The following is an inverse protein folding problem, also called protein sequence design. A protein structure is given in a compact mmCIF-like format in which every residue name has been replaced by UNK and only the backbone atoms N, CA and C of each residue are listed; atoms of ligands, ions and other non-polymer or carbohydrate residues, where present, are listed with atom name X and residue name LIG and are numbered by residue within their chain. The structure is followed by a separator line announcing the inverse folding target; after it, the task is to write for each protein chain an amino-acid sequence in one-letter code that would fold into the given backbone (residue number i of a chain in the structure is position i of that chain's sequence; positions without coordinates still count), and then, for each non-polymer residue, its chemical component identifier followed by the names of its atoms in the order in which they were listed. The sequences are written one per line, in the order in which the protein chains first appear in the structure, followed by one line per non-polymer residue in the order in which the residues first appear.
data_IF_843600367736
#
_entry.id   IF_843600367736
#
_cell.length_a   1.000
_cell.length_b   1.000
_cell.length_c   1.000
_cell.angle_alpha   90.00
_cell.angle_beta   90.00
_cell.angle_gamma   90.00
#
_symmetry.space_group_name_H-M   'P 1'
#
loop_
_entity.id
_entity.type
_entity.pdbx_description
1 polymer ?
#
# COMPACT_ATOMS: atom_id res chain seq x y z
N UNK A 1 -0.37 4.29 34.26
CA UNK A 1 -1.06 2.53 34.23
C UNK A 1 -0.82 2.15 33.15
N UNK A 2 0.35 1.33 32.48
CA UNK A 2 0.90 1.13 31.71
C UNK A 2 -0.06 0.11 31.11
N UNK A 3 -0.50 0.46 29.79
CA UNK A 3 -1.20 0.01 28.35
C UNK A 3 -0.50 -0.97 28.53
N UNK A 4 -0.88 -2.58 28.52
CA UNK A 4 -0.44 -4.02 28.50
C UNK A 4 -0.31 -3.75 27.18
N UNK A 5 0.78 -3.87 26.59
CA UNK A 5 1.31 -4.56 25.01
C UNK A 5 0.44 -5.34 25.18
N UNK A 6 -0.39 -5.57 23.56
CA UNK A 6 -0.95 -6.43 23.64
C UNK A 6 0.01 -7.59 22.74
N UNK A 7 0.84 -8.34 23.68
CA UNK A 7 2.08 -9.72 22.87
C UNK A 7 0.37 -10.38 22.41
N UNK A 8 -0.03 -10.46 21.70
CA UNK A 8 -0.82 -10.91 20.76
C UNK A 8 0.59 -12.45 20.12
N UNK A 9 1.21 -13.35 21.08
CA UNK A 9 1.60 -14.62 20.72
C UNK A 9 0.80 -15.37 19.64
N UNK A 10 0.52 -15.34 18.77
CA UNK A 10 -0.29 -16.33 18.36
C UNK A 10 0.21 -17.75 18.24
N UNK A 11 -0.11 -18.36 18.98
CA UNK A 11 0.02 -19.60 18.91
C UNK A 11 0.10 -20.18 17.61
N UNK A 12 1.69 -20.83 16.91
CA UNK A 12 1.85 -21.64 15.65
C UNK A 12 1.03 -22.35 15.46
N UNK A 13 0.45 -23.26 16.37
CA UNK A 13 -0.87 -24.09 15.80
C UNK A 13 -1.83 -23.87 15.72
N UNK A 14 -2.56 -22.79 15.29
CA UNK A 14 -3.32 -22.38 14.69
C UNK A 14 -3.14 -22.02 13.06
N UNK A 15 -2.01 -22.17 12.84
CA UNK A 15 -1.88 -22.48 11.55
C UNK A 15 -1.68 -23.69 11.08
N UNK A 16 -1.47 -24.11 9.44
CA UNK A 16 -1.21 -25.23 8.49
C UNK A 16 -0.13 -25.12 8.28
N UNK A 17 1.10 -26.47 8.82
CA UNK A 17 2.30 -26.75 8.53
C UNK A 17 2.75 -26.68 6.88
N UNK A 18 1.80 -27.39 6.07
CA UNK A 18 2.07 -27.53 4.54
C UNK A 18 1.43 -26.43 3.80
N UNK A 19 0.36 -25.78 4.03
CA UNK A 19 -0.26 -24.44 3.11
C UNK A 19 -0.39 -22.42 3.92
N UNK A 20 0.35 -23.01 5.26
CA UNK A 20 0.45 -21.41 5.90
C UNK A 20 -1.27 -20.78 6.50
N UNK A 21 -2.17 -21.42 5.97
CA UNK A 21 -3.31 -21.02 6.13
C UNK A 21 -3.98 -21.19 8.07
N UNK A 22 -4.72 -20.28 8.21
CA UNK A 22 -5.40 -20.59 9.64
C UNK A 22 -6.65 -21.52 9.43
N UNK A 23 -6.21 -22.44 10.41
CA UNK A 23 -7.01 -23.53 10.67
C UNK A 23 -7.64 -23.42 12.04
N UNK A 24 -9.33 -23.89 11.75
CA UNK A 24 -10.22 -23.75 12.98
C UNK A 24 -10.06 -25.31 13.73
N UNK A 25 -10.07 -25.25 15.12
CA UNK A 25 -9.32 -26.22 16.28
C UNK A 25 -10.02 -27.74 15.40
N UNK A 26 -11.62 -27.59 15.56
CA UNK A 26 -11.74 -28.80 14.28
C UNK A 26 -11.05 -29.69 13.47
N UNK A 27 -10.31 -29.18 12.34
CA UNK A 27 -9.63 -28.77 11.17
C UNK A 27 -8.42 -29.45 12.01
N UNK A 28 -7.21 -29.33 12.49
CA UNK A 28 -6.63 -29.19 12.73
C UNK A 28 -6.13 -30.87 13.36
N UNK A 29 -4.78 -31.50 12.57
CA UNK A 29 -4.21 -32.53 12.62
C UNK A 29 -3.06 -32.67 12.98
N UNK A 30 -2.22 -33.70 13.63
CA UNK A 30 -0.74 -33.73 14.39
C UNK A 30 -0.18 -34.06 12.27
N UNK A 31 0.65 -33.72 12.62
CA UNK A 31 1.52 -34.04 11.44
C UNK A 31 2.02 -35.53 11.96
N UNK A 32 1.61 -36.40 11.23
CA UNK A 32 2.23 -37.95 11.26
C UNK A 32 2.94 -38.67 10.23
N UNK A 33 3.95 -39.90 10.75
CA UNK A 33 4.43 -40.10 9.75
C UNK A 33 4.14 -40.51 8.20
N UNK A 34 3.30 -40.39 7.94
CA UNK A 34 2.35 -40.38 6.65
C UNK A 34 2.60 -38.90 6.33
N UNK A 35 2.19 -38.22 6.60
CA UNK A 35 2.76 -36.80 6.25
C UNK A 35 3.65 -36.48 6.28
N UNK A 36 4.58 -36.77 6.95
CA UNK A 36 6.19 -36.52 6.35
C UNK A 36 6.28 -36.93 4.98
N UNK A 37 6.41 -38.29 4.97
CA UNK A 37 6.43 -39.45 3.55
C UNK A 37 6.22 -38.58 2.82
N UNK A 38 4.73 -38.52 2.77
CA UNK A 38 3.94 -37.78 1.28
C UNK A 38 4.35 -36.32 0.70
N UNK A 39 4.31 -35.84 1.98
CA UNK A 39 4.90 -33.94 1.98
C UNK A 39 6.66 -33.92 1.25
N UNK A 40 7.30 -34.90 1.65
CA UNK A 40 8.67 -34.93 1.18
C UNK A 40 8.40 -35.78 -0.43
N UNK A 41 7.80 -36.38 -0.60
CA UNK A 41 7.99 -37.27 -1.66
C UNK A 41 7.26 -35.90 -2.79
N UNK A 42 6.35 -35.64 -2.63
CA UNK A 42 5.38 -33.90 -3.14
C UNK A 42 6.31 -32.92 -3.73
N UNK A 43 6.73 -32.43 -2.64
CA UNK A 43 7.29 -31.14 -2.62
C UNK A 43 9.30 -31.38 -2.43
N UNK A 44 9.71 -32.48 -2.28
CA UNK A 44 11.27 -32.38 -2.12
C UNK A 44 11.78 -31.97 -0.85
N UNK A 45 11.00 -31.26 -0.17
CA UNK A 45 11.38 -30.65 1.24
C UNK A 45 10.48 -31.44 2.26
N UNK A 46 11.88 -31.67 3.52
CA UNK A 46 11.65 -32.32 4.44
C UNK A 46 11.38 -31.32 5.54
N UNK A 47 10.15 -31.87 6.69
CA UNK A 47 9.90 -31.53 7.72
C UNK A 47 10.73 -31.65 8.67
N UNK A 48 11.45 -30.47 9.53
CA UNK A 48 12.30 -30.68 10.28
C UNK A 48 11.99 -29.98 11.97
N UNK A 49 12.99 -29.67 12.73
CA UNK A 49 13.13 -28.93 13.96
C UNK A 49 11.64 -28.73 14.31
N UNK A 50 10.76 -29.65 14.55
CA UNK A 50 9.25 -29.28 14.96
C UNK A 50 9.34 -29.48 16.59
N UNK A 51 10.59 -29.16 17.32
CA UNK A 51 10.84 -29.28 18.43
C UNK A 51 10.75 -27.34 18.77
N UNK A 52 11.15 -26.60 17.46
CA UNK A 52 11.30 -24.98 17.52
C UNK A 52 9.30 -24.35 17.72
N UNK A 53 9.51 -23.93 19.02
CA UNK A 53 8.71 -23.29 19.58
C UNK A 53 7.17 -22.16 18.91
N UNK A 54 8.09 -22.01 17.89
CA UNK A 54 7.73 -21.06 17.06
C UNK A 54 6.87 -21.13 15.26
N UNK A 55 7.14 -22.73 15.28
CA UNK A 55 6.62 -24.01 14.31
C UNK A 55 5.48 -24.59 14.49
N UNK A 56 4.59 -24.36 13.66
CA UNK A 56 3.30 -25.37 13.58
C UNK A 56 3.34 -26.89 13.66
N UNK A 57 2.60 -27.62 14.47
CA UNK A 57 3.16 -28.79 15.21
C UNK A 57 1.44 -29.79 14.50
N UNK A 58 1.30 -28.77 13.34
CA UNK A 58 -0.29 -29.13 13.08
C UNK A 58 -0.63 -29.07 11.62
N UNK A 59 -1.22 -29.65 10.69
CA UNK A 59 -1.62 -29.66 9.28
C UNK A 59 -3.12 -29.55 9.39
N UNK A 60 -4.10 -29.00 8.51
CA UNK A 60 -5.18 -28.76 8.09
C UNK A 60 -6.15 -30.05 7.58
N UNK A 61 -6.88 -30.99 7.90
CA UNK A 61 -7.60 -31.89 6.82
C UNK A 61 -7.25 -31.63 5.65
N UNK A 62 -7.55 -30.50 5.04
CA UNK A 62 -7.57 -30.63 3.63
C UNK A 62 -6.10 -31.43 3.22
N UNK A 63 -5.62 -30.55 3.59
CA UNK A 63 -3.75 -30.57 3.20
C UNK A 63 -3.39 -32.10 3.30
N UNK A 64 -4.21 -32.94 4.09
CA UNK A 64 -3.97 -34.19 4.97
C UNK A 64 -4.19 -35.18 3.88
N UNK A 65 -5.53 -35.03 3.58
CA UNK A 65 -6.68 -35.54 2.35
C UNK A 65 -6.34 -35.35 0.70
N UNK A 66 -5.81 -34.00 0.47
CA UNK A 66 -4.90 -33.76 -1.38
C UNK A 66 -3.50 -34.75 -0.77
N UNK A 67 -2.98 -34.74 0.40
CA UNK A 67 -1.69 -35.41 -0.03
C UNK A 67 -2.15 -37.11 0.14
N UNK A 68 -3.04 -37.23 0.61
CA UNK A 68 -3.31 -39.12 0.80
C UNK A 68 -4.16 -39.00 -0.71
N UNK A 69 -4.88 -38.18 -1.49
CA UNK A 69 -5.40 -38.72 -2.86
C UNK A 69 -4.25 -38.72 -3.58
N UNK A 70 -3.22 -37.88 -4.11
CA UNK A 70 -2.40 -37.93 -4.92
C UNK A 70 -1.73 -38.61 -4.45
N UNK A 71 -0.82 -39.78 -3.31
CA UNK A 71 -0.23 -40.40 -2.97
C UNK A 71 -1.29 -41.93 -3.21
N UNK A 72 -2.31 -41.55 -3.54
CA UNK A 72 -3.21 -42.82 -3.84
C UNK A 72 -3.45 -42.84 -5.87
N UNK A 73 -3.13 -41.73 -6.12
CA UNK A 73 -3.61 -41.46 -7.91
C UNK A 73 -4.86 -40.97 -8.32
N UNK A 74 -5.69 -41.03 -7.37
CA UNK A 74 -7.00 -40.07 -6.79
C UNK A 74 -6.86 -38.72 -7.30
N UNK A 75 -5.70 -38.00 -7.22
CA UNK A 75 -5.59 -36.55 -7.61
C UNK A 75 -3.81 -36.19 -8.02
N UNK A 76 -4.10 -35.82 -9.51
CA UNK A 76 -3.12 -35.43 -10.11
C UNK A 76 -1.90 -34.74 -9.32
N UNK A 77 -2.13 -33.41 -8.75
CA UNK A 77 -1.39 -32.38 -8.19
C UNK A 77 -2.24 -31.61 -7.07
N UNK A 78 -1.48 -31.05 -6.13
CA UNK A 78 -1.93 -30.28 -4.64
C UNK A 78 -2.30 -28.81 -5.07
N UNK A 79 -3.24 -28.29 -4.63
CA UNK A 79 -3.73 -27.16 -4.99
C UNK A 79 -2.50 -26.06 -5.28
N UNK A 80 -1.01 -26.04 -4.80
CA UNK A 80 0.17 -25.38 -5.03
C UNK A 80 0.89 -26.33 -5.09
N UNK A 81 2.22 -25.41 -5.80
CA UNK A 81 3.41 -26.47 -5.97
C UNK A 81 4.00 -25.81 -4.79
N UNK A 82 4.25 -25.02 -4.36
CA UNK A 82 5.62 -24.73 -3.54
C UNK A 82 4.35 -24.37 -1.96
N UNK A 83 4.99 -25.47 -1.04
CA UNK A 83 3.95 -24.95 0.69
C UNK A 83 4.77 -23.91 1.29
N UNK A 84 4.31 -23.92 2.12
CA UNK A 84 4.71 -23.03 3.35
C UNK A 84 6.05 -23.06 3.62
N UNK A 85 7.00 -22.43 3.57
CA UNK A 85 7.91 -22.75 4.06
C UNK A 85 8.31 -21.67 5.27
N UNK A 86 8.95 -22.49 6.42
CA UNK A 86 8.90 -22.19 7.77
C UNK A 86 10.17 -21.67 7.62
N UNK A 87 10.97 -20.91 7.67
CA UNK A 87 12.38 -20.18 7.69
C UNK A 87 12.46 -19.47 8.81
N UNK A 88 13.75 -19.52 9.51
CA UNK A 88 14.20 -18.65 11.06
C UNK A 88 13.99 -17.22 10.84
N UNK A 89 12.46 -16.54 11.13
CA UNK A 89 12.10 -15.40 10.74
C UNK A 89 12.91 -14.26 11.92
N UNK A 90 14.26 -13.94 11.90
CA UNK A 90 14.84 -13.05 12.31
C UNK A 90 14.13 -11.95 12.06
N UNK A 91 13.62 -11.40 13.54
CA UNK A 91 13.16 -9.53 13.06
C UNK A 91 13.98 -9.30 12.53
N UNK A 92 14.24 -8.45 11.80
CA UNK A 92 15.41 -7.49 10.97
C UNK A 92 15.56 -7.93 9.75
N UNK A 93 15.94 -9.35 9.79
CA UNK A 93 16.63 -10.04 8.74
C UNK A 93 15.40 -9.94 7.33
N UNK A 94 15.63 -9.97 6.12
CA UNK A 94 14.24 -9.57 5.48
C UNK A 94 13.84 -10.97 4.81
N UNK A 95 12.57 -11.16 4.46
CA UNK A 95 12.20 -11.95 4.15
C UNK A 95 11.84 -12.12 2.88
N UNK A 96 13.03 -12.06 2.40
CA UNK A 96 13.42 -12.23 0.50
C UNK A 96 12.95 -13.90 0.22
N UNK A 97 12.21 -14.28 -0.35
CA UNK A 97 11.84 -15.79 -0.88
C UNK A 97 12.78 -15.90 -2.17
N UNK A 98 13.02 -14.88 -3.14
CA UNK A 98 13.90 -14.81 -4.44
C UNK A 98 14.47 -13.75 -4.59
N UNK A 99 16.02 -13.67 -5.15
CA UNK A 99 16.40 -12.40 -5.29
C UNK A 99 15.42 -11.84 -6.41
N UNK A 100 15.80 -10.34 -5.41
CA UNK A 100 14.88 -8.89 -6.32
C UNK A 100 15.44 -8.86 -7.75
N UNK A 101 14.49 -8.69 -8.43
CA UNK A 101 14.58 -8.33 -9.93
C UNK A 101 15.63 -6.92 -9.91
N UNK A 102 15.22 -6.13 -9.16
CA UNK A 102 15.30 -4.47 -8.95
C UNK A 102 16.41 -4.54 -7.68
N UNK A 103 17.67 -3.77 -7.59
CA UNK A 103 18.46 -3.11 -6.67
C UNK A 103 17.48 -2.72 -5.59
N UNK A 104 17.92 -2.73 -4.38
CA UNK A 104 16.61 -1.94 -3.37
C UNK A 104 17.41 -0.44 -3.72
N UNK A 105 18.64 0.18 -4.04
CA UNK A 105 19.35 1.41 -4.19
C UNK A 105 18.35 1.93 -5.47
N UNK A 106 18.18 0.91 -6.54
CA UNK A 106 16.91 1.82 -7.72
C UNK A 106 15.84 1.70 -6.90
N UNK A 107 14.68 1.49 -5.62
CA UNK A 107 14.27 1.62 -5.11
C UNK A 107 13.22 2.76 -5.07
N UNK A 108 12.37 3.57 -5.62
CA UNK A 108 12.21 4.95 -5.60
C UNK A 108 10.99 4.85 -4.77
N UNK A 109 10.62 5.62 -3.70
CA UNK A 109 9.71 5.79 -2.37
C UNK A 109 8.55 6.70 -3.35
N UNK A 110 7.38 6.16 -3.38
CA UNK A 110 6.25 6.79 -4.09
C UNK A 110 5.29 7.88 -3.71
N UNK A 111 6.26 9.42 -4.24
CA UNK A 111 5.53 10.50 -3.53
C UNK A 111 4.26 10.64 -3.35
N UNK A 112 3.29 10.39 -4.38
CA UNK A 112 1.75 10.43 -4.58
C UNK A 112 1.13 9.80 -3.83
N UNK A 113 1.60 8.30 -3.78
CA UNK A 113 1.23 7.50 -2.38
C UNK A 113 1.14 7.70 -1.50
N UNK A 114 2.39 8.04 -1.02
CA UNK A 114 2.40 8.79 0.26
C UNK A 114 1.65 9.86 0.96
N UNK A 115 1.85 11.17 -0.15
CA UNK A 115 0.34 12.03 0.08
C UNK A 115 -0.83 12.02 0.13
N UNK A 116 -1.04 10.96 -0.72
CA UNK A 116 -2.36 10.73 -0.23
C UNK A 116 -2.48 9.26 0.72
N UNK A 117 -1.66 8.65 1.36
CA UNK A 117 -1.89 8.15 2.47
C UNK A 117 -1.59 8.65 3.92
N UNK A 118 -0.96 9.83 3.48
CA UNK A 118 -0.49 11.14 5.08
C UNK A 118 -2.35 11.46 5.16
N UNK A 119 -3.08 11.93 4.20
CA UNK A 119 -4.18 12.30 4.00
C UNK A 119 -5.16 11.37 4.22
N UNK A 120 -5.59 10.03 4.10
CA UNK A 120 -6.28 8.64 4.20
C UNK A 120 -5.54 9.11 5.92
N UNK A 121 -4.63 8.96 6.43
CA UNK A 121 -4.27 8.81 8.29
C UNK A 121 -5.18 9.56 8.97
N UNK A 122 -5.08 11.01 8.39
CA UNK A 122 -5.61 12.13 8.77
C UNK A 122 -7.20 12.10 8.62
N UNK A 123 -7.47 11.95 7.66
CA UNK A 123 -9.25 11.89 7.71
C UNK A 123 -9.37 10.72 8.77
N UNK A 124 -8.96 9.80 8.51
CA UNK A 124 -9.77 8.51 9.67
C UNK A 124 -9.56 8.60 10.99
N UNK A 125 -8.56 9.29 11.40
CA UNK A 125 -8.27 10.03 12.89
C UNK A 125 -9.60 11.32 13.17
N UNK A 126 -9.80 12.08 12.29
CA UNK A 126 -10.60 12.91 12.81
C UNK A 126 -11.77 12.64 13.46
N UNK A 127 -12.65 13.62 14.03
CA UNK A 127 -14.14 12.88 14.35
C UNK A 127 -15.08 13.28 13.57
N UNK A 128 -15.74 11.75 13.84
CA UNK A 128 -16.88 11.92 12.15
C UNK A 128 -18.29 12.97 13.02
N UNK A 129 -18.41 13.05 14.25
CA UNK A 129 -19.07 14.36 14.44
C UNK A 129 -18.73 15.76 14.57
N UNK A 130 -17.34 15.63 14.20
CA UNK A 130 -16.60 17.10 14.65
C UNK A 130 -16.75 18.06 12.87
N UNK A 131 -16.97 19.54 13.84
CA UNK A 131 -16.95 20.52 12.14
C UNK A 131 -15.82 20.47 11.12
N UNK A 132 -14.51 19.72 11.25
CA UNK A 132 -13.35 19.27 10.27
C UNK A 132 -14.17 18.42 9.50
N UNK A 133 -14.44 17.37 9.56
CA UNK A 133 -14.98 16.10 9.16
C UNK A 133 -16.64 16.78 8.40
N UNK A 134 -17.51 17.36 9.04
CA UNK A 134 -18.54 18.15 8.56
C UNK A 134 -18.09 19.19 7.07
N UNK A 135 -17.17 19.98 7.63
CA UNK A 135 -16.84 21.26 6.82
C UNK A 135 -16.14 20.52 4.62
N UNK A 136 -15.40 18.99 5.67
CA UNK A 136 -14.94 18.13 4.21
C UNK A 136 -16.36 17.60 3.41
N UNK A 137 -16.97 17.56 4.18
CA UNK A 137 -18.06 16.59 3.40
C UNK A 137 -19.33 17.50 2.92
N UNK A 138 -19.29 18.65 3.44
CA UNK A 138 -20.28 19.78 2.59
C UNK A 138 -19.33 20.10 1.42
N UNK A 139 -17.92 20.39 1.36
CA UNK A 139 -16.97 20.69 0.92
C UNK A 139 -17.12 19.63 -0.95
N UNK A 140 -17.11 18.96 -0.32
CA UNK A 140 -17.10 17.47 -1.37
C UNK A 140 -18.48 16.67 -1.18
N UNK A 141 -19.60 17.36 -2.01
CA UNK A 141 -20.84 16.68 -1.99
C UNK A 141 -20.67 15.49 -3.03
N UNK A 142 -20.19 15.31 -3.91
CA UNK A 142 -20.03 14.31 -5.08
C UNK A 142 -19.56 12.77 -4.25
N UNK A 143 -18.96 13.12 -2.97
CA UNK A 143 -17.67 12.13 -2.30
C UNK A 143 -19.10 11.57 -1.16
N UNK A 144 -18.95 10.01 -1.44
CA UNK A 144 -19.92 9.40 -0.40
C UNK A 144 -19.05 9.45 1.20
N UNK A 145 -19.91 9.52 1.90
CA UNK A 145 -19.80 9.17 3.27
C UNK A 145 -18.84 8.44 3.84
N UNK A 146 -18.98 6.89 2.93
CA UNK A 146 -18.30 5.99 3.18
C UNK A 146 -16.77 6.69 2.78
N UNK A 147 -16.65 6.97 1.20
CA UNK A 147 -15.40 7.64 0.92
C UNK A 147 -14.46 8.70 1.48
N UNK A 148 -15.27 8.96 2.53
CA UNK A 148 -14.71 10.75 3.42
C UNK A 148 -14.30 9.73 4.26
N UNK A 149 -15.34 8.79 5.05
CA UNK A 149 -14.65 8.00 6.49
C UNK A 149 -13.77 7.32 6.51
N UNK A 150 -13.55 6.84 4.83
CA UNK A 150 -12.13 5.64 4.36
C UNK A 150 -11.15 6.61 4.04
N UNK A 151 -10.96 7.53 4.11
CA UNK A 151 -10.09 9.13 3.76
C UNK A 151 -9.80 8.68 2.08
N UNK A 152 -10.66 8.73 1.51
CA UNK A 152 -10.05 8.18 -0.10
C UNK A 152 -10.28 9.40 -0.58
N UNK A 153 -9.25 9.91 -0.87
CA UNK A 153 -9.32 11.51 -2.03
C UNK A 153 -8.17 11.49 -3.14
N UNK A 154 -8.37 12.29 -3.94
CA UNK A 154 -7.27 12.69 -5.09
C UNK A 154 -6.43 13.81 -4.83
N UNK A 155 -5.55 13.59 -5.56
CA UNK A 155 -4.55 14.84 -5.83
C UNK A 155 -5.31 15.78 -5.73
N UNK A 156 -6.25 17.14 -6.87
CA UNK A 156 -7.29 18.00 -7.09
C UNK A 156 -7.58 17.89 -6.20
N UNK A 157 -8.29 17.20 -5.30
CA UNK A 157 -9.38 17.52 -3.81
C UNK A 157 -8.61 17.65 -2.51
N UNK A 158 -7.20 17.00 -2.45
CA UNK A 158 -6.33 18.01 -1.36
C UNK A 158 -5.69 19.03 -1.62
N UNK A 159 -5.47 19.33 -3.34
CA UNK A 159 -4.96 20.68 -3.80
C UNK A 159 -6.30 21.60 -3.17
N UNK A 160 -7.19 21.31 -3.39
CA UNK A 160 -8.37 22.42 -2.70
C UNK A 160 -8.48 22.39 -1.56
N UNK A 161 -7.93 21.62 -0.61
CA UNK A 161 -8.45 22.14 0.49
C UNK A 161 -7.53 22.52 1.15
N UNK A 162 -5.64 22.15 0.91
CA UNK A 162 -4.62 23.06 1.07
C UNK A 162 -4.53 24.82 0.74
N UNK A 163 -5.70 24.79 -0.30
CA UNK A 163 -5.73 26.20 -0.62
C UNK A 163 -6.73 26.90 0.51
N UNK A 164 -7.71 25.90 0.99
CA UNK A 164 -9.04 26.58 1.41
C UNK A 164 -8.62 27.36 2.55
N UNK A 165 -8.61 28.61 3.16
CA UNK A 165 -8.29 29.41 4.05
C UNK A 165 -8.93 29.19 5.09
N UNK A 166 -10.20 28.79 4.65
CA UNK A 166 -11.88 28.69 5.70
C UNK A 166 -11.89 27.29 6.26
N UNK A 167 -11.08 26.45 5.55
CA UNK A 167 -11.05 24.92 6.15
C UNK A 167 -10.03 25.04 7.39
N UNK A 168 -8.89 25.56 7.89
CA UNK A 168 -8.46 25.41 9.06
C UNK A 168 -9.64 26.08 10.16
N UNK A 169 -10.68 27.28 10.00
CA UNK A 169 -11.10 27.66 10.76
C UNK A 169 -12.25 26.29 11.06
N UNK A 170 -12.41 25.23 10.55
CA UNK A 170 -13.16 24.23 11.06
C UNK A 170 -12.90 23.22 12.16
N UNK A 171 -11.32 23.74 11.77
CA UNK A 171 -10.32 21.98 13.06
C UNK A 171 -10.36 22.64 14.61
N UNK A 172 -10.24 22.03 15.58
CA UNK A 172 -9.22 22.04 16.59
C UNK A 172 -8.47 22.42 17.30
N UNK A 173 -7.80 22.30 17.74
CA UNK A 173 -5.96 22.48 17.99
C UNK A 173 -5.37 21.44 17.30
N UNK A 174 -5.97 20.37 17.77
CA UNK A 174 -5.08 19.24 17.68
C UNK A 174 -5.42 18.87 15.97
N UNK A 175 -6.13 18.64 15.45
CA UNK A 175 -6.80 18.78 14.02
C UNK A 175 -5.56 19.96 13.54
N UNK A 176 -5.74 21.36 13.34
CA UNK A 176 -5.33 21.95 13.14
C UNK A 176 -3.58 21.73 12.96
N UNK A 177 -2.81 21.28 14.08
CA UNK A 177 -1.63 21.00 14.22
C UNK A 177 -1.06 20.03 12.83
N UNK A 178 -2.28 18.65 12.96
CA UNK A 178 -1.63 17.72 12.18
C UNK A 178 -1.68 18.29 10.75
N UNK A 179 -3.05 19.16 10.32
CA UNK A 179 -3.11 19.57 9.16
C UNK A 179 -2.51 20.64 8.43
N UNK A 180 -1.53 21.26 9.38
CA UNK A 180 -0.35 22.32 9.26
C UNK A 180 0.71 21.89 8.77
N UNK A 181 1.07 20.62 9.88
CA UNK A 181 2.03 20.08 9.64
C UNK A 181 2.32 18.87 8.22
N UNK A 182 1.45 18.04 8.44
CA UNK A 182 1.03 17.48 6.93
C UNK A 182 0.87 18.55 5.67
N UNK A 183 0.38 19.84 5.43
CA UNK A 183 0.75 20.78 4.27
C UNK A 183 2.30 21.38 4.05
N UNK A 184 3.39 21.56 5.58
CA UNK A 184 4.88 21.94 5.16
C UNK A 184 5.29 20.35 4.82
N UNK A 185 5.03 19.24 5.02
CA UNK A 185 5.75 17.77 4.42
C UNK A 185 5.26 18.09 2.81
N UNK A 186 4.25 18.32 2.46
CA UNK A 186 3.57 18.18 1.41
C UNK A 186 4.20 19.31 0.16
N UNK A 187 4.16 20.70 0.94
CA UNK A 187 5.19 21.50 0.03
C UNK A 187 6.74 21.42 0.06
N UNK A 188 7.10 21.60 0.92
CA UNK A 188 8.42 21.76 1.56
C UNK A 188 9.33 20.22 1.59
N UNK A 189 8.74 18.92 1.44
CA UNK A 189 9.73 17.66 1.15
C UNK A 189 8.92 16.74 -0.06
N UNK A 190 7.75 16.72 -0.07
CA UNK A 190 7.34 15.67 -0.83
C UNK A 190 6.72 16.68 -2.42
N UNK A 191 7.96 17.65 -2.58
CA UNK A 191 7.65 18.76 -3.57
C UNK A 191 8.88 18.64 -4.73
N UNK A 192 8.64 19.63 -5.26
CA UNK A 192 10.25 19.76 -6.64
C UNK A 192 11.61 19.91 -5.68
N UNK A 193 11.54 20.52 -4.45
CA UNK A 193 12.45 20.72 -4.14
C UNK A 193 12.23 20.05 -2.72
N UNK A 194 13.47 20.09 -1.85
CA UNK A 194 13.46 19.17 -0.78
C UNK A 194 14.01 20.38 0.20
N UNK A 195 13.56 20.94 1.36
CA UNK A 195 14.36 21.90 2.03
C UNK A 195 15.16 21.53 2.99
N UNK A 196 16.01 22.07 3.62
CA UNK A 196 17.06 21.41 4.22
C UNK A 196 16.60 20.93 5.97
N UNK A 197 15.43 21.55 6.47
CA UNK A 197 15.20 21.42 7.32
C UNK A 197 14.07 20.08 7.68
N UNK A 198 13.86 19.25 6.15
CA UNK A 198 12.85 18.65 6.31
C UNK A 198 12.94 17.15 7.25
N UNK A 199 13.90 16.83 7.78
CA UNK A 199 13.75 15.88 8.78
C UNK A 199 12.92 16.75 10.21
N UNK A 200 13.27 18.10 10.13
CA UNK A 200 12.34 18.25 11.39
C UNK A 200 10.87 18.14 11.16
N UNK A 201 10.45 18.77 9.49
CA UNK A 201 9.22 18.73 9.29
C UNK A 201 8.35 17.38 9.16
N UNK A 202 9.29 16.64 9.20
CA UNK A 202 8.86 14.94 8.91
C UNK A 202 8.49 14.68 10.56
N UNK A 203 9.28 14.69 10.80
CA UNK A 203 9.42 14.46 12.93
C UNK A 203 8.41 15.10 13.42
N UNK A 204 8.14 16.42 13.22
CA UNK A 204 6.65 16.91 13.94
C UNK A 204 5.83 16.78 12.81
N UNK A 205 5.32 16.39 11.98
CA UNK A 205 4.53 15.93 11.27
C UNK A 205 4.05 14.26 12.08
N UNK A 206 4.93 13.43 12.26
CA UNK A 206 4.59 12.07 12.48
C UNK A 206 4.23 12.40 14.81
N UNK A 207 5.14 13.40 14.70
CA UNK A 207 4.16 13.47 16.37
C UNK A 207 2.70 14.16 16.44
N UNK A 208 2.44 15.65 15.22
CA UNK A 208 0.93 15.96 15.25
C UNK A 208 0.39 14.35 15.02
N UNK A 209 0.87 13.59 14.29
CA UNK A 209 -0.47 12.21 13.58
C UNK A 209 -0.59 11.56 14.89
N UNK A 210 0.49 11.06 15.55
CA UNK A 210 -0.06 10.36 16.66
C UNK A 210 -0.54 11.22 17.73
N UNK A 211 -0.55 12.21 17.94
CA UNK A 211 -1.22 12.91 18.65
C UNK A 211 -2.21 13.59 18.62
N UNK A 212 -2.86 13.28 17.38
CA UNK A 212 -4.09 13.06 16.60
C UNK A 212 -5.14 11.85 17.08
N UNK A 213 -4.07 10.71 16.72
CA UNK A 213 -4.68 9.14 17.11
C UNK A 213 -4.41 8.65 15.83
N UNK A 214 -3.56 9.30 15.05
CA UNK A 214 -3.98 8.60 13.43
C UNK A 214 -2.58 7.10 13.50
N UNK A 215 -3.00 5.91 13.13
CA UNK A 215 -1.85 5.04 13.13
C UNK A 215 -1.02 5.27 12.27
N UNK A 216 0.17 4.27 12.95
CA UNK A 216 0.98 4.39 11.70
C UNK A 216 1.26 3.04 10.41
N UNK A 217 0.66 3.79 9.66
CA UNK A 217 0.65 3.67 7.93
C UNK A 217 1.97 3.13 7.34
N UNK A 218 2.25 1.89 6.62
CA UNK A 218 3.13 1.54 5.83
C UNK A 218 3.77 3.15 5.39
N UNK A 219 3.14 4.00 4.63
CA UNK A 219 3.57 5.28 3.70
C UNK A 219 4.26 6.25 5.63
N UNK A 220 3.92 6.20 6.32
CA UNK A 220 4.19 6.80 7.66
C UNK A 220 5.66 6.03 7.80
N UNK A 221 5.55 4.95 7.71
CA UNK A 221 6.64 4.15 8.09
C UNK A 221 7.66 4.51 7.53
N UNK A 222 7.41 4.21 5.99
CA UNK A 222 8.89 4.71 5.01
C UNK A 222 9.43 6.59 5.59
N UNK A 223 8.28 7.24 5.72
CA UNK A 223 8.77 8.64 6.45
C UNK A 223 9.99 8.22 7.61
N UNK A 224 9.19 7.53 8.64
CA UNK A 224 10.01 7.41 9.73
C UNK A 224 11.27 7.04 9.66
N UNK A 225 11.54 5.38 9.24
CA UNK A 225 12.65 4.56 8.80
C UNK A 225 13.47 4.89 7.86
N UNK A 226 13.07 5.12 6.49
CA UNK A 226 13.70 5.58 5.97
C UNK A 226 13.69 7.02 4.81
N UNK A 227 14.11 7.51 5.78
CA UNK A 227 13.81 9.03 5.22
C UNK A 227 15.05 9.62 4.49
N UNK A 228 15.97 8.85 4.90
CA UNK A 228 17.73 9.36 4.01
C UNK A 228 17.46 8.43 2.77
N UNK A 229 16.54 8.01 2.53
CA UNK A 229 16.47 7.21 0.65
C UNK A 229 15.69 8.04 -0.11
N UNK A 230 15.04 8.94 0.45
CA UNK A 230 14.27 9.78 -0.62
C UNK A 230 15.26 10.91 -1.74
N UNK A 231 15.53 11.04 -2.48
CA UNK A 231 15.79 11.78 -3.24
C UNK A 231 15.78 13.30 -3.72
N UNK A 232 16.49 14.23 -4.19
CA UNK A 232 16.58 15.60 -3.55
C UNK A 232 15.16 15.90 -3.86
N UNK A 233 15.05 15.62 -5.38
CA UNK A 233 13.68 15.64 -6.17
C UNK A 233 12.97 15.02 -6.04
N UNK A 234 12.00 14.92 -4.94
CA UNK A 234 10.82 14.42 -5.43
C UNK A 234 9.80 14.22 -6.60
N UNK A 235 9.74 15.27 -6.93
CA UNK A 235 8.82 16.09 -8.21
C UNK A 235 8.95 14.94 -9.40
N UNK A 236 10.24 15.14 -9.28
CA UNK A 236 10.97 14.31 -10.71
C UNK A 236 10.33 12.76 -10.95
N UNK A 237 10.24 12.11 -9.56
CA UNK A 237 9.91 10.55 -9.65
C UNK A 237 8.56 10.33 -9.53
N UNK A 238 7.69 11.48 -9.31
CA UNK A 238 6.05 11.19 -9.31
C UNK A 238 5.51 10.64 -10.13
N UNK A 239 4.64 9.85 -9.35
CA UNK A 239 3.80 8.86 -10.52
C UNK A 239 2.62 9.51 -10.87
N UNK A 240 2.20 10.77 -10.76
CA UNK A 240 1.54 11.70 -11.19
C UNK A 240 1.12 11.55 -12.79
N UNK A 241 2.15 11.51 -13.34
CA UNK A 241 2.17 10.91 -15.42
C UNK A 241 1.49 9.72 -15.38
N UNK A 242 1.75 8.86 -14.74
CA UNK A 242 1.53 7.35 -14.63
C UNK A 242 -0.15 7.46 -13.84
N UNK A 243 -1.00 8.10 -12.92
CA UNK A 243 -1.84 8.42 -12.93
C UNK A 243 -2.73 9.28 -14.42
N UNK A 244 -2.09 10.01 -14.67
CA UNK A 244 -2.44 10.70 -15.63
C UNK A 244 -2.54 9.86 -17.15
N UNK A 245 -1.73 8.92 -17.09
CA UNK A 245 -1.71 8.11 -18.33
C UNK A 245 -3.20 7.23 -18.17
N UNK A 246 -3.29 6.82 -17.31
CA UNK A 246 -4.86 6.09 -16.94
C UNK A 246 -5.66 6.94 -17.37
N UNK A 247 -6.05 7.93 -17.10
CA UNK A 247 -7.20 9.08 -17.23
C UNK A 247 -7.32 8.79 -18.77
N UNK A 248 -6.05 9.42 -19.86
CA UNK A 248 -5.97 9.75 -20.90
C UNK A 248 -6.30 8.18 -21.75
N UNK A 249 -5.99 7.40 -21.35
CA UNK A 249 -6.02 5.62 -21.94
C UNK A 249 -7.79 5.95 -21.83
N UNK A 250 -8.16 6.23 -20.90
CA UNK A 250 -10.26 5.59 -20.77
C UNK A 250 -10.71 6.89 -21.61
N UNK A 251 -10.26 8.02 -22.06
CA UNK A 251 -10.58 8.74 -23.12
C UNK A 251 -10.52 8.54 -24.70
N UNK A 252 -9.23 7.65 -24.94
CA UNK A 252 -8.77 7.36 -26.05
C UNK A 252 -9.83 6.01 -26.19
N UNK A 253 -9.60 5.22 -25.00
CA UNK A 253 -10.62 3.79 -25.16
C UNK A 253 -12.00 4.77 -25.60
N UNK A 254 -12.71 5.49 -24.94
CA UNK A 254 -14.15 5.13 -25.39
C UNK A 254 -14.21 6.43 -26.58
N UNK A 255 -13.45 6.93 -27.18
CA UNK A 255 -13.23 7.75 -28.70
C UNK A 255 -12.61 6.37 -29.50
N UNK A 256 -12.41 5.36 -29.41
CA UNK A 256 -11.88 4.22 -30.23
C UNK A 256 -12.80 2.79 -29.81
N UNK A 257 -14.05 3.36 -29.42
CA UNK A 257 -15.35 2.41 -28.62
C UNK A 257 -14.76 0.91 -28.23
N UNK A 258 -13.66 1.09 -26.91
CA UNK A 258 -13.06 -0.14 -26.59
C UNK A 258 -12.18 -0.74 -27.77
N UNK A 259 -11.46 -0.22 -28.63
CA UNK A 259 -10.73 -1.18 -29.34
C UNK A 259 -9.24 -0.45 -28.79
N UNK A 260 -8.54 -1.51 -28.31
CA UNK A 260 -7.16 -1.83 -28.34
C UNK A 260 -6.38 -2.07 -29.32
N UNK A 261 -6.07 -1.73 -30.10
CA UNK A 261 -4.94 -1.67 -31.38
C UNK A 261 -3.84 -0.58 -31.44
N UNK A 262 -3.19 -1.19 -32.37
CA UNK A 262 -2.00 -0.49 -33.02
C UNK A 262 -2.43 1.10 -33.17
N UNK A 263 -3.32 0.91 -33.91
CA UNK A 263 -3.96 2.57 -34.33
C UNK A 263 -4.07 3.69 -32.95
N UNK A 264 -4.91 3.23 -31.79
CA UNK A 264 -5.21 3.73 -30.97
C UNK A 264 -3.97 3.94 -29.97
N UNK A 265 -3.17 3.27 -29.92
CA UNK A 265 -1.65 3.71 -28.93
C UNK A 265 -1.09 4.49 -30.33
N UNK A 266 -0.50 4.43 -31.32
CA UNK A 266 0.49 5.39 -32.35
C UNK A 266 -0.63 6.90 -32.17
N UNK A 267 -2.04 6.75 -32.33
CA UNK A 267 -2.57 8.07 -32.16
C UNK A 267 -2.41 8.73 -30.82
N UNK A 268 -2.40 7.89 -30.06
CA UNK A 268 -2.03 8.38 -27.91
C UNK A 268 -0.46 9.10 -28.43
N UNK A 269 0.47 8.16 -28.51
CA UNK A 269 2.11 8.62 -28.58
C UNK A 269 1.84 10.08 -29.60
N UNK A 270 1.49 10.06 -30.54
CA UNK A 270 1.56 11.25 -31.76
C UNK A 270 0.97 12.64 -31.37
N UNK A 271 -0.59 12.03 -29.99
CA UNK A 271 -0.77 13.17 -29.51
C UNK A 271 -0.04 13.79 -28.10
N UNK A 272 0.70 12.47 -27.65
CA UNK A 272 1.70 13.23 -26.31
C UNK A 272 2.89 13.90 -27.30
N UNK A 273 3.07 13.78 -28.87
CA UNK A 273 4.62 14.19 -29.12
C UNK A 273 4.38 15.73 -29.71
N UNK A 274 3.17 16.03 -30.29
CA UNK A 274 2.40 17.25 -30.70
C UNK A 274 2.42 18.31 -30.04
N UNK A 275 1.54 17.61 -28.54
CA UNK A 275 1.37 18.61 -27.39
C UNK A 275 2.36 18.94 -26.58
N UNK A 276 4.05 18.71 -26.64
CA UNK A 276 4.74 18.34 -25.71
C UNK A 276 6.58 18.65 -26.13
N UNK A 277 6.15 19.17 -27.57
CA UNK A 277 7.32 19.43 -28.34
C UNK A 277 8.73 20.33 -27.22
N UNK A 278 8.37 21.26 -26.67
CA UNK A 278 9.22 22.00 -25.49
C UNK A 278 9.28 21.75 -23.88
N UNK A 279 8.83 20.99 -23.54
CA UNK A 279 8.38 20.96 -22.12
C UNK A 279 9.81 19.98 -21.49
N UNK A 280 10.84 21.00 -20.55
CA UNK A 280 11.30 20.63 -19.39
C UNK A 280 10.44 19.71 -18.67
N UNK A 281 10.91 18.48 -18.30
CA UNK A 281 10.13 17.52 -17.30
C UNK A 281 9.95 18.36 -16.02
N UNK A 282 8.29 18.42 -15.95
CA UNK A 282 7.63 19.45 -14.63
C UNK A 282 6.80 18.08 -14.13
N UNK A 283 6.35 18.54 -12.76
CA UNK A 283 5.44 17.97 -11.95
C UNK A 283 3.83 17.69 -12.23
N UNK A 284 3.58 19.15 -13.11
CA UNK A 284 2.36 19.14 -13.62
C UNK A 284 2.36 18.83 -14.97
N UNK A 285 1.34 17.37 -14.96
CA UNK A 285 -0.02 17.00 -16.45
C UNK A 285 0.22 18.55 -16.59
N UNK A 286 -0.02 19.01 -17.65
CA UNK A 286 -1.37 19.72 -18.25
C UNK A 286 -2.48 18.98 -18.38
N UNK A 287 -3.60 19.90 -18.61
CA UNK A 287 -4.99 19.47 -18.72
C UNK A 287 -4.65 18.80 -20.48
N UNK A 288 -4.72 18.15 -21.09
CA UNK A 288 -5.00 17.69 -22.35
C UNK A 288 -6.55 17.30 -22.41
N UNK A 289 -6.85 18.12 -24.03
CA UNK A 289 -8.35 17.57 -24.44
C UNK A 289 -8.18 17.02 -25.90
N UNK A 290 -8.53 15.46 -25.48
CA UNK A 290 -8.25 14.51 -27.32
C UNK A 290 -10.19 14.33 -27.72
N UNK A 291 -10.86 15.79 -27.60
CA UNK A 291 -12.01 16.12 -28.10
C UNK A 291 -11.74 17.29 -29.21
N UNK A 292 -12.03 17.68 -30.28
CA UNK A 292 -11.80 18.07 -31.08
C UNK A 292 -12.56 19.81 -30.13
N UNK A 293 -11.67 20.84 -30.43
CA UNK A 293 -11.79 22.33 -29.96
C UNK A 293 -13.29 22.12 -30.69
N UNK A 294 -14.54 22.34 -29.67
CA UNK A 294 -15.89 23.67 -30.38
C UNK A 294 -15.49 24.47 -31.34
#
# INVERSE_FOLDING_TARGET
MSSSRRSRLNNPNTFCYVCGEYVVKKLRKPITEFVKKAYFAYFKIEIKDLDRPWLPKIVCKMCIEHLRQWTSGKRAHMKFSVPMIWENMVAGKQNVIKPPLVYRDKIIFPPLHIKLGLMKQYVKALDKTGSCFAFISKKFPGLSTEKLKAGIFDGPQIRHLIKDKDFINSMNNLESAAWKSFVKVVQNFLGNEKAENYVELVQDLLNNFKNLGCNMSIKMHYLHSHLEKFPENLGSCSEEQGERFHQDLKVMEDRYQGRWDEHMMADYCWSITRDCQNNVHCKKARKRSFLPVK
#
